data_IF_103365072442
#
_entry.id   IF_103365072442
#
_cell.length_a   1.000
_cell.length_b   1.000
_cell.length_c   1.000
_cell.angle_alpha   90.00
_cell.angle_beta   90.00
_cell.angle_gamma   90.00
#
_symmetry.space_group_name_H-M   'P 1'
#
loop_
_entity.id
_entity.type
_entity.pdbx_description
1 polymer ?
#
# COMPACT_ATOMS: atom_id res chain seq x y z
N UNK A 1 1.91 10.58 -0.77
CA UNK A 1 1.57 9.45 -1.60
C UNK A 1 0.29 9.97 -1.87
N UNK A 2 -0.35 9.45 -3.10
CA UNK A 2 -1.75 9.56 -2.83
C UNK A 2 -2.42 8.19 -3.55
N UNK A 3 -3.11 7.64 -3.13
CA UNK A 3 -3.38 6.14 -3.44
C UNK A 3 -5.10 5.72 -3.77
N UNK A 4 -5.53 5.66 -4.25
CA UNK A 4 -7.56 5.21 -5.21
C UNK A 4 -7.63 3.98 -4.90
N UNK A 5 -8.18 3.15 -4.28
CA UNK A 5 -8.44 1.81 -4.07
C UNK A 5 -10.24 2.16 -4.80
N UNK A 6 -10.50 1.55 -6.10
CA UNK A 6 -11.66 1.38 -6.77
C UNK A 6 -12.22 0.07 -6.90
N UNK A 7 -13.49 0.20 -6.54
CA UNK A 7 -14.35 -1.02 -6.90
C UNK A 7 -14.63 -1.47 -8.09
N UNK A 8 -15.08 -2.91 -8.35
CA UNK A 8 -14.85 -3.51 -9.19
C UNK A 8 -15.60 -2.67 -10.65
N UNK A 9 -16.73 -1.63 -10.53
CA UNK A 9 -16.97 -0.51 -11.47
C UNK A 9 -16.49 0.51 -11.80
N UNK A 10 -15.14 0.12 -11.19
CA UNK A 10 -13.86 1.79 -10.98
C UNK A 10 -14.36 2.72 -10.30
N UNK A 11 -15.47 2.28 -9.61
CA UNK A 11 -15.88 3.93 -8.34
C UNK A 11 -14.79 3.84 -7.57
N UNK A 12 -14.45 4.64 -7.05
CA UNK A 12 -13.64 5.14 -6.05
C UNK A 12 -14.08 4.50 -4.68
N UNK A 13 -13.50 3.65 -4.15
CA UNK A 13 -13.66 3.23 -2.59
C UNK A 13 -13.34 4.21 -1.57
N UNK A 14 -12.06 3.96 -1.97
CA UNK A 14 -10.69 4.89 -0.92
C UNK A 14 -9.76 5.18 -1.06
N UNK A 15 -9.58 6.80 -0.89
CA UNK A 15 -9.10 7.52 -1.45
C UNK A 15 -8.43 8.49 -0.01
N UNK A 16 -6.73 8.40 -0.32
CA UNK A 16 -6.00 8.66 0.64
C UNK A 16 -5.06 9.87 0.24
N UNK A 17 -4.32 10.75 0.61
CA UNK A 17 -3.71 11.76 -0.09
C UNK A 17 -2.53 12.37 1.28
N UNK A 18 -1.65 11.65 1.66
CA UNK A 18 -1.10 12.34 2.89
C UNK A 18 0.49 12.40 2.45
N UNK A 19 1.63 12.99 2.65
CA UNK A 19 2.60 12.71 3.53
C UNK A 19 2.93 11.51 4.03
N UNK A 20 4.11 10.79 3.56
CA UNK A 20 4.11 9.67 4.27
C UNK A 20 6.04 9.64 4.33
N UNK A 21 6.67 8.82 5.66
CA UNK A 21 8.00 8.38 5.81
C UNK A 21 8.56 7.26 4.48
N UNK A 22 9.36 7.17 4.03
CA UNK A 22 10.34 6.25 3.62
C UNK A 22 11.41 5.89 4.21
N UNK A 23 11.03 4.44 4.98
CA UNK A 23 12.14 4.14 5.53
C UNK A 23 13.08 2.85 5.08
N UNK A 24 14.42 2.68 4.99
CA UNK A 24 14.89 1.74 4.93
C UNK A 24 14.27 0.62 5.60
N UNK A 25 13.96 -0.91 5.07
CA UNK A 25 13.76 -1.79 5.46
C UNK A 25 14.61 -3.29 5.05
N UNK A 26 15.18 -3.71 6.55
CA UNK A 26 15.73 -4.75 6.29
C UNK A 26 14.74 -6.00 6.29
N UNK A 27 15.04 -6.78 4.80
CA UNK A 27 14.44 -7.70 4.13
C UNK A 27 15.69 -8.54 3.99
N UNK A 28 15.09 -10.17 4.40
CA UNK A 28 16.47 -11.12 3.98
C UNK A 28 16.80 -10.80 2.32
N UNK A 29 18.04 -11.37 2.27
CA UNK A 29 18.65 -11.09 0.90
C UNK A 29 18.00 -11.70 -0.22
N UNK A 30 17.29 -11.17 -1.32
CA UNK A 30 16.60 -11.18 -2.61
C UNK A 30 17.35 -11.91 -3.54
N UNK A 31 17.47 -12.88 -3.72
CA UNK A 31 18.03 -13.56 -5.09
C UNK A 31 17.34 -13.82 -6.66
N UNK A 32 16.54 -12.86 -6.75
CA UNK A 32 15.47 -12.04 -7.78
C UNK A 32 16.02 -10.50 -8.27
N UNK A 33 16.76 -9.72 -7.41
CA UNK A 33 17.07 -8.71 -7.80
C UNK A 33 18.06 -8.03 -6.93
N UNK A 34 19.33 -7.26 -6.86
CA UNK A 34 19.92 -6.38 -6.18
C UNK A 34 19.05 -5.14 -5.56
N UNK A 35 18.77 -4.60 -4.42
CA UNK A 35 18.81 -3.23 -4.39
C UNK A 35 18.83 -3.09 -2.71
N UNK A 36 18.42 -1.59 -2.38
CA UNK A 36 18.06 -1.70 -0.94
C UNK A 36 16.63 -1.46 -0.86
N UNK A 37 16.01 -2.72 -0.07
CA UNK A 37 14.80 -2.16 0.52
C UNK A 37 14.30 -1.22 1.38
N UNK A 38 13.01 -0.57 0.88
CA UNK A 38 12.17 0.57 1.53
C UNK A 38 10.63 0.49 1.97
N UNK A 39 10.39 0.86 3.08
CA UNK A 39 8.77 0.37 3.37
C UNK A 39 8.41 2.16 3.87
N UNK A 40 6.94 2.23 2.78
CA UNK A 40 6.48 2.93 3.46
C UNK A 40 4.74 2.55 3.87
N UNK A 41 5.11 3.12 4.76
CA UNK A 41 3.75 2.46 5.52
C UNK A 41 2.99 3.98 6.13
N UNK A 42 1.40 3.22 5.79
CA UNK A 42 0.35 4.40 5.83
C UNK A 42 -0.55 3.99 6.84
N UNK A 43 -0.86 4.40 7.43
CA UNK A 43 -2.55 3.70 8.44
C UNK A 43 -3.43 4.96 9.18
N UNK A 44 -4.87 4.54 8.76
CA UNK A 44 -5.52 5.43 9.41
C UNK A 44 -7.04 4.63 10.00
N UNK A 45 -7.76 5.34 10.18
CA UNK A 45 -9.13 4.30 10.72
C UNK A 45 -9.71 3.69 9.78
N UNK A 46 -9.71 3.70 8.88
CA UNK A 46 -10.48 3.08 8.08
C UNK A 46 -9.09 1.96 6.99
N UNK A 47 -8.46 2.11 7.61
CA UNK A 47 -7.52 1.02 6.58
C UNK A 47 -5.97 1.41 6.70
N UNK A 48 -4.95 0.47 6.15
CA UNK A 48 -3.54 0.32 6.16
C UNK A 48 -3.03 -0.07 5.06
N UNK A 49 -1.98 1.20 4.21
CA UNK A 49 -1.58 0.50 3.36
C UNK A 49 0.11 0.37 3.40
N UNK A 50 0.42 -0.84 3.04
CA UNK A 50 2.30 -0.73 3.02
C UNK A 50 3.16 -1.04 1.79
N UNK A 51 3.60 -0.53 1.43
CA UNK A 51 4.57 -0.15 -0.27
C UNK A 51 5.81 -0.90 0.56
N UNK A 52 6.33 -1.81 -0.10
CA UNK A 52 7.65 -2.08 -0.43
C UNK A 52 8.08 -1.87 -1.83
N UNK A 53 9.21 -0.71 -1.57
CA UNK A 53 10.15 -0.06 -2.75
C UNK A 53 11.20 -1.20 -3.11
N UNK A 54 12.19 -0.90 -3.67
CA UNK A 54 13.45 -1.50 -4.30
C UNK A 54 14.40 -0.17 -5.06
N UNK A 55 15.07 0.07 -4.41
CA UNK A 55 16.21 0.92 -5.49
C UNK A 55 16.93 0.32 -6.40
N UNK A 56 16.27 0.61 -7.74
CA UNK A 56 17.27 -0.16 -8.85
C UNK A 56 17.53 1.03 -9.97
N UNK A 57 18.92 1.50 -10.42
CA UNK A 57 19.30 1.91 -11.31
C UNK A 57 18.41 2.86 -11.34
N UNK A 58 18.51 3.89 -10.28
CA UNK A 58 18.27 5.62 -9.95
C UNK A 58 16.73 5.13 -10.68
N UNK A 59 16.07 4.69 -10.08
CA UNK A 59 14.51 4.59 -9.50
C UNK A 59 13.90 3.33 -8.51
N UNK A 60 12.85 3.58 -8.14
CA UNK A 60 12.11 3.04 -7.26
C UNK A 60 11.46 2.41 -7.78
N UNK A 61 11.28 0.50 -7.40
CA UNK A 61 10.53 -0.04 -8.20
C UNK A 61 9.65 -0.40 -6.37
N UNK A 62 8.07 -0.66 -7.21
CA UNK A 62 7.19 -1.19 -6.12
C UNK A 62 7.40 -2.86 -6.12
N UNK A 63 7.30 -3.48 -5.07
CA UNK A 63 7.74 -5.30 -4.84
C UNK A 63 6.99 -5.93 -4.31
N UNK A 64 6.30 -4.81 -3.30
CA UNK A 64 5.04 -5.45 -2.64
C UNK A 64 3.94 -4.31 -2.49
N UNK A 65 2.79 -4.15 -2.20
CA UNK A 65 1.32 -3.79 -2.08
C UNK A 65 0.92 -4.59 -1.05
N UNK A 66 0.28 -4.18 0.18
CA UNK A 66 -0.47 -4.88 1.13
C UNK A 66 -1.31 -3.72 1.38
N UNK A 67 -2.71 -3.92 1.32
CA UNK A 67 -3.99 -3.10 1.47
C UNK A 67 -4.77 -3.93 2.28
N UNK A 68 -4.95 -3.05 3.75
CA UNK A 68 -5.90 -3.33 4.42
C UNK A 68 -6.89 -2.37 4.92
N UNK A 69 -8.31 -3.18 4.90
CA UNK A 69 -9.26 -2.41 4.82
C UNK A 69 -10.21 -2.90 6.46
N UNK A 70 -10.77 -1.58 7.12
CA UNK A 70 -11.81 -1.98 7.79
C UNK A 70 -12.60 -3.06 7.51
N UNK A 71 -13.28 -3.38 8.01
CA UNK A 71 -14.48 -4.07 7.58
C UNK A 71 -15.87 -3.61 7.75
N UNK A 72 -15.91 -2.80 8.49
CA UNK A 72 -17.34 -1.89 8.57
C UNK A 72 -17.20 -0.71 7.51
N UNK A 73 -15.88 -0.63 6.83
CA UNK A 73 -15.66 0.08 5.49
C UNK A 73 -16.38 -0.37 4.41
N UNK A 74 -15.87 -1.39 4.41
CA UNK A 74 -15.90 -2.91 3.41
C UNK A 74 -18.06 -3.04 3.05
N UNK A 75 -18.42 -2.76 4.57
CA UNK A 75 -19.62 -3.67 5.05
C UNK A 75 -20.56 -2.03 4.08
N UNK A 76 -20.00 -1.02 4.80
CA UNK A 76 -20.88 -0.26 4.17
C UNK A 76 -20.96 0.49 2.67
N UNK A 77 -19.87 0.05 1.89
CA UNK A 77 -19.34 0.18 0.34
C UNK A 77 -20.25 -0.69 -0.12
N UNK A 78 -20.45 -1.60 0.20
CA UNK A 78 -20.90 -3.06 -0.87
C UNK A 78 -22.13 -3.25 0.31
N UNK A 79 -22.51 -2.98 1.36
CA UNK A 79 -24.18 -2.85 1.64
C UNK A 79 -24.31 -4.23 1.98
N UNK A 80 -22.89 -5.03 2.98
CA UNK A 80 -22.83 -6.14 3.40
C UNK A 80 -22.65 -6.46 4.78
N UNK A 81 -22.73 -7.44 5.62
CA UNK A 81 -22.32 -7.61 7.01
C UNK A 81 -21.32 -8.86 7.02
N UNK A 82 -20.11 -8.81 6.53
CA UNK A 82 -18.95 -9.65 6.81
C UNK A 82 -18.53 -9.75 8.25
#
# INVERSE_FOLDING_TARGET
MSLTLLDEFRKPFWCVSSPVSMQPEETPVSYDYDGEHFLIHYLDSDGQVKVTLVWMKERFVVISLVVYMSVSKVNKHFSTDY
#
